data_IF_358812452417
#
_entry.id   IF_358812452417
#
_cell.length_a   1.000
_cell.length_b   1.000
_cell.length_c   1.000
_cell.angle_alpha   90.00
_cell.angle_beta   90.00
_cell.angle_gamma   90.00
#
_symmetry.space_group_name_H-M   'P 1'
#
loop_
_entity.id
_entity.type
_entity.pdbx_description
1 polymer ?
#
# COMPACT_ATOMS: atom_id res chain seq x y z
N UNK A 1 16.02 -11.89 0.10
CA UNK A 1 14.67 -10.08 -0.43
C UNK A 1 13.82 -10.73 0.16
N UNK A 2 13.11 -11.69 -0.62
CA UNK A 2 11.79 -12.29 0.41
C UNK A 2 11.41 -12.20 1.50
N UNK A 3 12.39 -13.10 2.43
CA UNK A 3 12.42 -13.23 3.47
C UNK A 3 12.27 -11.43 3.99
N UNK A 4 13.08 -10.76 3.90
CA UNK A 4 13.35 -9.36 4.66
C UNK A 4 11.65 -8.67 4.51
N UNK A 5 11.44 -8.91 3.20
CA UNK A 5 10.13 -8.33 3.00
C UNK A 5 9.17 -8.99 3.71
N UNK A 6 9.01 -10.51 3.97
CA UNK A 6 8.04 -11.62 4.93
C UNK A 6 8.14 -11.08 6.45
N UNK A 7 9.57 -10.85 6.50
CA UNK A 7 9.76 -9.89 8.16
C UNK A 7 9.22 -9.25 7.93
N UNK A 8 9.38 -8.09 7.18
CA UNK A 8 8.88 -6.72 7.27
C UNK A 8 7.05 -6.70 7.20
N UNK A 9 6.64 -7.91 6.60
CA UNK A 9 5.06 -7.96 6.44
C UNK A 9 4.34 -8.37 7.09
N UNK A 10 4.98 -9.17 8.27
CA UNK A 10 5.22 -10.17 9.36
C UNK A 10 5.12 -8.54 10.32
N UNK A 11 5.60 -7.98 10.27
CA UNK A 11 5.46 -6.99 11.26
C UNK A 11 4.56 -5.74 11.01
N UNK A 12 3.80 -5.74 9.59
CA UNK A 12 2.26 -5.46 9.00
C UNK A 12 1.24 -5.59 9.47
N UNK A 13 1.60 -7.19 9.41
CA UNK A 13 0.14 -8.11 9.57
C UNK A 13 0.16 -7.98 11.16
N UNK A 14 0.12 -7.48 12.23
CA UNK A 14 0.13 -8.05 13.41
C UNK A 14 -1.44 -6.82 13.92
N UNK A 15 -1.96 -6.19 13.31
CA UNK A 15 -2.77 -5.39 13.54
C UNK A 15 -3.88 -6.31 12.35
N UNK A 16 -5.41 -6.56 12.92
CA UNK A 16 -6.46 -6.86 12.22
C UNK A 16 -6.85 -5.64 12.22
N UNK A 17 -7.22 -4.42 10.74
CA UNK A 17 -8.14 -3.40 10.50
C UNK A 17 -9.06 -3.69 11.58
N UNK A 18 -9.45 -2.92 12.34
CA UNK A 18 -10.98 -2.93 13.17
C UNK A 18 -12.07 -2.21 12.11
N UNK A 19 -11.44 -1.27 10.98
CA UNK A 19 -12.13 -1.14 9.89
C UNK A 19 -11.39 -1.47 8.25
N UNK A 20 -12.35 -1.25 7.58
CA UNK A 20 -11.81 -1.76 6.05
C UNK A 20 -10.80 -1.04 5.61
N UNK A 21 -9.69 -1.62 4.61
CA UNK A 21 -8.59 -1.32 4.36
C UNK A 21 -8.59 0.19 3.52
N UNK A 22 -9.58 0.26 3.05
CA UNK A 22 -10.28 1.43 2.21
C UNK A 22 -10.58 2.74 3.37
N UNK A 23 -10.10 2.73 5.04
CA UNK A 23 -10.45 3.32 5.72
C UNK A 23 -9.53 3.46 7.10
N UNK A 24 -8.45 2.93 6.40
CA UNK A 24 -7.64 2.61 7.51
C UNK A 24 -6.09 3.02 7.83
N UNK A 25 -6.51 4.32 8.03
CA UNK A 25 -5.06 5.31 7.74
C UNK A 25 -4.17 4.70 8.63
N UNK A 26 -4.15 3.95 9.60
CA UNK A 26 -3.25 3.63 10.34
C UNK A 26 -1.87 2.51 9.80
N UNK A 27 -2.56 1.58 8.50
CA UNK A 27 -1.95 0.91 8.04
C UNK A 27 -0.68 1.87 6.88
N UNK A 28 -1.56 3.11 6.40
CA UNK A 28 -0.68 3.96 5.63
C UNK A 28 0.28 4.41 6.54
N UNK A 29 0.04 4.81 7.70
CA UNK A 29 1.18 5.87 8.64
C UNK A 29 2.36 5.00 8.73
N UNK A 30 1.99 3.67 9.06
CA UNK A 30 2.93 2.90 9.93
C UNK A 30 4.18 2.29 8.50
N UNK A 31 3.64 2.62 7.21
CA UNK A 31 4.77 2.12 6.02
C UNK A 31 5.36 3.26 6.01
N UNK A 32 4.70 4.31 6.24
CA UNK A 32 5.34 5.74 6.09
C UNK A 32 6.63 6.02 6.88
N UNK A 33 6.23 5.62 8.07
CA UNK A 33 6.74 5.79 9.61
C UNK A 33 8.42 4.77 9.43
N UNK A 34 8.02 3.25 8.95
CA UNK A 34 9.09 2.72 8.48
C UNK A 34 9.81 2.89 7.27
N UNK A 35 9.46 3.46 6.60
CA UNK A 35 10.04 4.54 5.26
C UNK A 35 11.32 4.95 6.01
N UNK A 36 10.43 6.60 6.83
CA UNK A 36 11.18 7.32 7.35
C UNK A 36 12.25 6.66 8.44
N UNK A 37 12.20 5.79 8.99
CA UNK A 37 13.23 5.17 9.99
C UNK A 37 14.19 4.52 9.10
N UNK A 38 14.19 4.03 8.02
CA UNK A 38 14.53 3.53 7.04
C UNK A 38 15.62 3.96 5.80
N UNK A 39 15.07 5.34 5.87
CA UNK A 39 15.70 5.89 4.85
C UNK A 39 16.38 5.65 3.55
N UNK A 40 17.45 5.92 4.28
CA UNK A 40 19.21 5.14 3.85
C UNK A 40 18.89 4.24 2.98
N UNK A 41 18.18 3.13 3.38
CA UNK A 41 18.39 1.78 3.03
C UNK A 41 17.16 1.81 1.69
N UNK A 42 16.04 2.50 2.07
CA UNK A 42 15.41 2.38 0.72
C UNK A 42 15.47 3.58 -0.71
N UNK A 43 16.11 4.43 -0.11
CA UNK A 43 17.04 5.42 -1.02
C UNK A 43 18.30 4.52 -2.06
N UNK A 44 18.96 3.72 -0.83
CA UNK A 44 19.61 2.43 -1.72
C UNK A 44 18.99 1.86 -2.42
N UNK A 45 18.34 1.31 -2.25
CA UNK A 45 17.47 0.35 -2.99
C UNK A 45 16.92 0.85 -4.49
N UNK A 46 16.08 2.14 -4.33
CA UNK A 46 15.43 2.72 -5.47
C UNK A 46 16.40 3.55 -6.33
N UNK A 47 17.82 4.00 -6.08
CA UNK A 47 18.53 4.81 -6.66
C UNK A 47 19.22 3.53 -7.83
N UNK A 48 19.57 2.18 -7.26
CA UNK A 48 19.94 1.63 -8.21
C UNK A 48 19.70 0.84 -9.55
N UNK A 49 19.52 1.36 -10.55
CA UNK A 49 19.23 0.89 -11.69
C UNK A 49 18.85 -0.19 -12.22
N UNK A 50 19.91 -0.98 -11.86
CA UNK A 50 20.27 -2.39 -11.60
C UNK A 50 18.39 -3.42 -11.15
N UNK A 51 18.18 -2.54 -10.10
CA UNK A 51 17.06 -2.91 -8.94
C UNK A 51 15.67 -3.02 -9.83
N UNK A 52 15.81 -2.62 -11.00
CA UNK A 52 14.27 -2.32 -11.51
C UNK A 52 13.49 -3.77 -11.42
N UNK A 53 13.77 -4.95 -11.53
CA UNK A 53 13.42 -6.37 -11.18
C UNK A 53 12.52 -6.32 -9.87
N UNK A 54 13.74 -5.96 -8.63
CA UNK A 54 12.87 -5.52 -7.10
C UNK A 54 12.02 -4.91 -7.29
N UNK A 55 11.94 -3.56 -7.37
CA UNK A 55 10.86 -2.43 -7.69
C UNK A 55 9.37 -3.54 -8.15
N UNK A 56 9.64 -4.01 -9.35
CA UNK A 56 7.84 -5.03 -9.61
C UNK A 56 8.17 -6.15 -8.79
N UNK A 57 9.09 -6.49 -8.30
CA UNK A 57 8.92 -7.49 -7.14
C UNK A 57 7.90 -7.55 -5.67
N UNK A 58 8.32 -5.53 -5.55
CA UNK A 58 7.56 -5.06 -4.14
C UNK A 58 6.16 -5.09 -4.42
N UNK A 59 6.36 -4.19 -5.65
CA UNK A 59 4.71 -4.07 -6.07
C UNK A 59 3.78 -5.21 -6.17
N UNK A 60 4.48 -6.00 -6.65
CA UNK A 60 3.28 -8.01 -6.95
C UNK A 60 3.09 -7.97 -5.73
N UNK A 61 4.11 -7.82 -4.66
CA UNK A 61 3.99 -8.42 -3.06
C UNK A 61 3.15 -7.90 -2.59
N UNK A 62 2.76 -6.38 -2.63
CA UNK A 62 2.35 -5.37 -1.73
C UNK A 62 0.64 -5.83 -2.26
N UNK A 63 0.52 -6.16 -4.21
CA UNK A 63 -0.44 -6.06 -4.70
C UNK A 63 -1.35 -7.22 -4.51
N UNK A 64 -0.53 -8.13 -3.75
CA UNK A 64 -1.09 -9.65 -3.29
C UNK A 64 -1.45 -9.80 -1.93
N UNK A 65 -1.07 -8.82 -1.28
CA UNK A 65 -0.89 -8.03 0.09
C UNK A 65 -2.54 -7.93 0.42
N UNK A 66 -2.72 -6.94 -0.68
CA UNK A 66 -3.41 -5.55 -0.35
C UNK A 66 -5.05 -6.58 -1.09
N UNK A 67 -4.69 -7.66 -1.91
CA UNK A 67 -5.99 -8.63 -2.33
C UNK A 67 -6.55 -9.09 -1.91
N UNK A 68 -5.94 -9.81 -0.54
CA UNK A 68 -5.64 -10.37 0.85
C UNK A 68 -6.70 -9.88 1.73
N UNK A 69 -6.62 -9.08 1.73
CA UNK A 69 -6.75 -7.53 3.07
C UNK A 69 -7.80 -7.25 2.13
N UNK A 70 -8.48 -7.00 0.86
CA UNK A 70 -9.14 -6.43 0.50
C UNK A 70 -10.37 -7.33 0.44
N UNK A 71 -10.35 -8.70 -0.17
CA UNK A 71 -10.97 -9.71 0.16
C UNK A 71 -11.42 -10.23 1.25
N UNK A 72 -10.74 -9.83 2.58
CA UNK A 72 -11.04 -10.14 3.76
C UNK A 72 -12.07 -9.47 4.60
N UNK A 73 -11.64 -7.91 4.36
CA UNK A 73 -12.71 -6.69 4.14
C UNK A 73 -14.09 -6.74 3.45
N UNK A 74 -14.17 -7.25 2.61
CA UNK A 74 -15.54 -7.22 1.54
C UNK A 74 -16.50 -8.19 2.26
N UNK A 75 -17.58 -7.44 3.03
CA UNK A 75 -18.65 -8.01 3.27
C UNK A 75 -19.61 -8.44 2.62
N UNK A 76 -20.40 -9.52 2.60
CA UNK A 76 -21.33 -10.64 1.60
C UNK A 76 -22.51 -10.04 0.34
N UNK A 77 -21.93 -8.88 0.87
CA UNK A 77 -22.98 -7.77 0.83
C UNK A 77 -22.33 -6.68 -0.44
N UNK A 78 -21.44 -6.72 -0.83
CA UNK A 78 -20.70 -5.60 -1.31
C UNK A 78 -19.82 -6.77 -2.12
N UNK A 79 -20.09 -5.59 -3.50
CA UNK A 79 -19.35 -6.33 -4.63
C UNK A 79 -18.39 -4.97 -5.05
N UNK A 80 -17.33 -5.40 -5.97
CA UNK A 80 -16.39 -4.58 -6.53
C UNK A 80 -17.04 -4.03 -8.15
N UNK A 81 -17.05 -3.00 -8.25
CA UNK A 81 -17.25 -2.75 -9.67
C UNK A 81 -16.05 -3.11 -10.88
N UNK A 82 -14.93 -3.18 -10.06
CA UNK A 82 -13.65 -4.14 -11.27
C UNK A 82 -13.36 -4.82 -10.87
N UNK A 83 -12.38 -6.18 -10.77
CA UNK A 83 -11.83 -6.95 -10.90
C UNK A 83 -10.82 -6.48 -9.51
N UNK A 84 -10.61 -7.54 -8.46
CA UNK A 84 -9.84 -6.81 -7.53
C UNK A 84 -8.40 -7.32 -7.61
N UNK A 85 -7.98 -7.84 -8.23
CA UNK A 85 -6.41 -7.95 -8.52
C UNK A 85 -6.44 -6.55 -9.39
N UNK A 86 -7.51 -5.94 -10.04
CA UNK A 86 -7.09 -4.30 -11.18
C UNK A 86 -6.79 -3.87 -9.60
N UNK A 87 -7.73 -3.27 -8.57
CA UNK A 87 -8.06 -2.62 -7.60
C UNK A 87 -6.75 -2.68 -7.05
N UNK A 88 -6.30 -3.78 -6.15
CA UNK A 88 -5.25 -3.94 -5.33
C UNK A 88 -3.74 -3.51 -6.28
N UNK A 89 -3.63 -3.85 -7.69
CA UNK A 89 -2.24 -3.60 -8.15
C UNK A 89 -2.63 -1.75 -8.44
N UNK A 90 -3.59 -1.15 -8.49
CA UNK A 90 -3.73 0.40 -8.26
C UNK A 90 -2.99 0.70 -7.21
N UNK A 91 -3.61 0.43 -5.82
CA UNK A 91 -2.89 0.94 -4.60
C UNK A 91 -1.81 0.50 -4.59
N UNK A 92 -1.14 -0.88 -4.80
CA UNK A 92 0.32 -1.22 -4.77
C UNK A 92 1.04 -0.14 -5.44
N UNK A 93 0.52 0.10 -6.70
CA UNK A 93 1.27 1.04 -7.77
C UNK A 93 1.29 2.28 -7.18
N UNK A 94 0.43 2.94 -7.25
CA UNK A 94 0.05 4.42 -6.48
C UNK A 94 0.77 4.51 -5.18
N UNK A 95 0.87 4.00 -4.20
CA UNK A 95 1.89 3.67 -2.60
C UNK A 95 3.30 3.72 -3.37
N UNK A 96 3.62 2.74 -3.74
CA UNK A 96 4.79 2.72 -4.48
C UNK A 96 5.58 4.20 -5.31
N UNK A 97 4.53 4.97 -6.36
CA UNK A 97 5.10 6.09 -6.38
C UNK A 97 4.86 7.36 -5.54
N UNK A 98 3.89 7.00 -4.48
CA UNK A 98 4.42 8.11 -3.53
C UNK A 98 5.48 8.02 -2.59
N UNK A 99 5.68 7.25 -2.41
CA UNK A 99 7.17 6.36 -1.13
C UNK A 99 8.60 6.49 -2.31
N UNK A 100 8.76 6.35 -3.50
CA UNK A 100 9.88 6.78 -4.62
C UNK A 100 9.68 8.11 -4.65
N UNK A 101 8.91 9.00 -4.96
CA UNK A 101 8.48 10.64 -5.07
C UNK A 101 9.51 11.13 -3.44
N UNK A 102 8.45 10.41 -2.54
CA UNK A 102 8.83 11.20 -0.83
C UNK A 102 10.15 11.20 -1.06
N UNK A 103 11.07 9.97 -0.99
CA UNK A 103 12.57 9.14 -0.79
C UNK A 103 13.66 10.53 -1.75
N UNK A 104 12.94 10.42 -3.01
CA UNK A 104 13.83 11.29 -4.22
C UNK A 104 14.06 12.74 -4.26
N UNK A 105 12.54 13.05 -3.06
CA UNK A 105 12.98 14.76 -2.69
C UNK A 105 13.24 14.80 -1.15
N UNK A 106 13.96 13.96 -0.37
CA UNK A 106 14.70 13.87 0.89
C UNK A 106 13.52 14.72 1.66
N UNK A 107 12.04 13.68 1.27
CA UNK A 107 11.46 13.61 2.35
C UNK A 107 10.65 14.89 3.31
N UNK A 108 9.79 15.74 2.06
CA UNK A 108 10.03 17.06 2.63
C UNK A 108 8.14 17.30 3.42
N UNK A 109 7.88 16.16 3.71
CA UNK A 109 6.57 16.20 4.44
C UNK A 109 6.60 15.61 5.04
N UNK A 110 6.29 14.90 6.41
CA UNK A 110 5.83 14.33 7.35
C UNK A 110 5.24 13.01 7.34
N UNK A 111 5.74 11.94 7.70
CA UNK A 111 5.30 10.59 7.79
C UNK A 111 3.50 10.70 7.73
N UNK A 112 3.05 11.10 8.65
CA UNK A 112 2.01 11.74 9.16
C UNK A 112 1.02 12.51 7.96
N UNK A 113 1.86 12.76 7.03
CA UNK A 113 0.93 13.84 5.87
C UNK A 113 1.26 13.05 4.84
N UNK A 114 2.17 12.25 4.42
CA UNK A 114 2.27 11.23 3.59
C UNK A 114 1.19 10.24 3.26
N UNK A 115 0.95 9.38 4.38
CA UNK A 115 0.28 8.64 4.97
C UNK A 115 -1.48 9.35 4.93
N UNK A 116 -1.97 10.18 5.11
CA UNK A 116 -2.88 10.29 4.89
C UNK A 116 -3.74 11.24 3.16
N UNK A 117 -2.23 11.80 2.58
CA UNK A 117 -2.21 11.61 1.35
C UNK A 117 -2.57 10.36 0.74
N UNK A 118 -1.74 9.12 0.69
CA UNK A 118 -1.89 7.86 0.20
C UNK A 118 -3.30 7.11 0.55
N UNK A 119 -3.50 7.87 2.40
CA UNK A 119 -5.14 6.96 2.29
C UNK A 119 -6.10 7.84 1.51
N UNK A 120 -6.16 9.25 1.28
CA UNK A 120 -6.88 9.92 0.48
C UNK A 120 -7.16 9.34 -1.15
N UNK A 121 -6.05 9.30 -1.61
CA UNK A 121 -6.10 8.63 -2.99
C UNK A 121 -5.99 7.31 -3.50
N UNK A 122 -5.82 6.47 -2.31
CA UNK A 122 -6.04 5.28 -2.41
C UNK A 122 -7.39 4.89 -2.02
N UNK A 123 -7.91 5.13 -1.27
CA UNK A 123 -9.47 5.10 -0.23
C UNK A 123 -10.63 5.70 -1.82
N UNK A 124 -10.17 7.06 -2.24
CA UNK A 124 -11.28 7.78 -2.48
C UNK A 124 -11.22 6.48 -4.27
N UNK A 125 -9.92 6.06 -4.77
CA UNK A 125 -10.64 4.86 -5.60
C UNK A 125 -11.19 3.96 -5.05
N UNK A 126 -11.38 3.20 -4.46
CA UNK A 126 -11.94 2.14 -3.35
C UNK A 126 -13.20 2.03 -3.34
N UNK A 127 -13.47 3.39 -2.44
CA UNK A 127 -15.19 3.60 -2.01
C UNK A 127 -16.00 3.94 -3.26
N UNK A 128 -15.50 4.65 -4.37
CA UNK A 128 -16.58 4.67 -5.55
C UNK A 128 -16.48 3.70 -6.36
N UNK A 129 -15.62 2.48 -6.46
CA UNK A 129 -16.15 1.35 -6.68
C UNK A 129 -16.82 0.16 -5.96
N UNK A 130 -16.61 0.77 -4.30
CA UNK A 130 -17.19 -0.78 -3.75
C UNK A 130 -18.72 -0.08 -3.91
N UNK A 131 -19.71 -0.86 -3.90
CA UNK A 131 -21.43 -0.35 -4.72
C UNK A 131 -21.67 -1.49 -3.87
N UNK A 132 -23.07 -1.06 -3.23
CA UNK A 132 -24.35 -2.39 -2.73
C UNK A 132 -24.58 -3.08 -4.42
N UNK A 133 -24.40 -4.41 -4.33
CA UNK A 133 -24.52 -5.25 -5.77
C UNK A 133 -26.13 -5.08 -6.05
N UNK A 134 -26.44 -4.52 -7.19
CA UNK A 134 -27.44 -4.70 -8.02
C UNK A 134 -27.94 -5.72 -8.52
N UNK A 135 -28.51 -6.77 -8.13
CA UNK A 135 -28.73 -8.01 -8.74
C UNK A 135 -30.06 -7.83 -9.29
#
# INVERSE_FOLDING_TARGET
LEELFDELVSQFGKTTPEQPIWENVESELFVFQHVANHAQLYKALLGDPNLGLVIHQIIAYIARHSERETRSSLAGHMSLSVPIELLSHHVAGSLYALIDWWLRNDMPHSPEYMANVAQTLCANGCKNMVGRGTL
#
